data_IF_436778449927
#
_entry.id   IF_436778449927
#
_cell.length_a   1.000
_cell.length_b   1.000
_cell.length_c   1.000
_cell.angle_alpha   90.00
_cell.angle_beta   90.00
_cell.angle_gamma   90.00
#
_symmetry.space_group_name_H-M   'P 1'
#
loop_
_entity.id
_entity.type
_entity.pdbx_description
1 polymer ?
#
# COMPACT_ATOMS: atom_id res chain seq x y z
N UNK A 1 29.01 -25.87 10.26
CA UNK A 1 27.62 -25.15 9.79
C UNK A 1 27.50 -23.83 10.31
N UNK A 2 27.75 -23.10 11.91
CA UNK A 2 27.96 -22.02 12.09
C UNK A 2 28.53 -21.03 11.28
N UNK A 3 29.58 -21.02 10.93
CA UNK A 3 30.53 -20.37 9.83
C UNK A 3 30.34 -19.78 8.94
N UNK A 4 29.30 -20.59 8.02
CA UNK A 4 28.89 -20.39 6.84
C UNK A 4 27.68 -19.59 6.81
N UNK A 5 27.08 -19.78 7.93
CA UNK A 5 25.68 -18.43 8.17
C UNK A 5 26.18 -17.10 8.70
N UNK A 6 27.60 -17.06 9.67
CA UNK A 6 27.88 -15.56 9.65
C UNK A 6 28.90 -15.34 8.68
N UNK A 7 29.39 -15.49 7.82
CA UNK A 7 29.71 -15.35 6.44
C UNK A 7 28.78 -14.82 5.19
N UNK A 8 27.42 -15.24 5.18
CA UNK A 8 26.81 -14.92 4.00
C UNK A 8 25.89 -13.43 5.24
N UNK A 9 25.54 -13.52 5.92
CA UNK A 9 25.14 -12.04 6.77
C UNK A 9 26.29 -10.98 6.87
N UNK A 10 27.57 -11.35 7.04
CA UNK A 10 28.76 -10.37 6.83
C UNK A 10 28.56 -9.88 5.18
N UNK A 11 28.33 -10.85 4.35
CA UNK A 11 28.54 -10.31 2.72
C UNK A 11 26.98 -9.64 2.29
N UNK A 12 25.93 -10.23 3.16
CA UNK A 12 24.42 -9.28 2.88
C UNK A 12 24.39 -7.75 3.49
N UNK A 13 25.84 -7.18 4.43
CA UNK A 13 25.87 -6.10 5.03
C UNK A 13 26.75 -5.00 4.29
N UNK A 14 27.63 -5.18 3.29
CA UNK A 14 28.31 -5.00 2.29
C UNK A 14 27.97 -4.33 1.27
N UNK A 15 26.55 -4.36 1.18
CA UNK A 15 25.51 -3.05 -0.10
C UNK A 15 26.27 -3.94 -1.34
N UNK A 16 26.98 -4.45 -1.54
CA UNK A 16 27.51 -4.41 -3.44
C UNK A 16 26.87 -5.36 -4.45
N UNK A 17 25.83 -6.04 -3.68
CA UNK A 17 25.39 -7.12 -4.53
C UNK A 17 23.68 -7.29 -3.41
N UNK A 18 22.88 -6.93 -3.54
CA UNK A 18 21.64 -7.24 -2.31
C UNK A 18 20.79 -7.23 -3.40
N UNK A 19 20.18 -8.10 -3.74
CA UNK A 19 18.95 -8.28 -4.86
C UNK A 19 17.87 -7.53 -4.09
N UNK A 20 17.12 -6.77 -4.90
CA UNK A 20 16.46 -5.85 -4.79
C UNK A 20 15.00 -6.31 -4.22
N UNK A 21 14.79 -7.64 -4.62
CA UNK A 21 13.61 -8.61 -4.65
C UNK A 21 13.37 -8.60 -3.18
N UNK A 22 14.63 -9.24 -2.67
CA UNK A 22 15.03 -9.68 -1.19
C UNK A 22 14.97 -8.39 -0.44
N UNK A 23 15.60 -7.18 -0.57
CA UNK A 23 15.85 -6.30 -0.11
C UNK A 23 13.92 -5.94 0.30
N UNK A 24 13.18 -5.35 -1.01
CA UNK A 24 11.86 -4.89 -0.99
C UNK A 24 10.70 -5.90 -0.03
N UNK A 25 11.08 -7.36 0.10
CA UNK A 25 10.67 -8.41 0.98
C UNK A 25 10.98 -8.36 2.48
N UNK A 26 11.73 -7.35 2.94
CA UNK A 26 12.22 -6.86 4.20
C UNK A 26 11.73 -5.38 4.24
N UNK A 27 11.81 -4.66 3.75
CA UNK A 27 11.14 -3.53 3.43
C UNK A 27 10.05 -3.12 3.68
N UNK A 28 9.09 -3.70 2.89
CA UNK A 28 7.59 -3.92 2.78
C UNK A 28 6.89 -4.67 3.70
N UNK A 29 5.97 -4.72 4.30
CA UNK A 29 5.06 -5.31 5.37
C UNK A 29 3.69 -5.53 4.93
N UNK A 30 3.38 -5.97 4.03
CA UNK A 30 1.76 -5.92 3.41
C UNK A 30 1.13 -6.95 4.77
N UNK A 31 -0.08 -5.86 4.92
CA UNK A 31 -1.08 -6.25 6.00
C UNK A 31 -2.36 -6.49 5.00
N UNK A 32 -3.20 -7.68 5.49
CA UNK A 32 -3.96 -7.99 4.63
C UNK A 32 -5.04 -7.11 6.16
N UNK A 33 -6.21 -6.66 5.58
CA UNK A 33 -6.92 -5.81 6.32
C UNK A 33 -8.28 -7.19 7.02
N UNK A 34 -8.55 -7.00 7.54
CA UNK A 34 -9.40 -7.70 8.82
C UNK A 34 -10.86 -7.43 8.15
N UNK A 35 -11.29 -6.37 7.71
CA UNK A 35 -12.47 -6.13 6.95
C UNK A 35 -12.62 -6.87 5.36
N UNK A 36 -13.55 -7.24 5.78
CA UNK A 36 -14.49 -7.78 4.30
C UNK A 36 -14.27 -6.66 3.18
N UNK A 37 -14.01 -7.12 1.69
CA UNK A 37 -13.85 -6.07 0.73
C UNK A 37 -15.74 -5.83 0.62
N UNK A 38 -16.15 -3.98 0.75
CA UNK A 38 -16.88 -3.47 0.83
C UNK A 38 -17.64 -2.98 -0.32
N UNK A 39 -18.20 -2.58 -0.53
CA UNK A 39 -18.85 -1.12 -1.91
C UNK A 39 -17.54 -0.21 -2.76
N UNK A 40 -17.29 0.44 -1.24
CA UNK A 40 -16.15 1.22 -1.41
C UNK A 40 -14.64 0.37 -1.93
N UNK A 41 -14.46 -0.82 -2.30
CA UNK A 41 -13.17 -1.23 -2.08
C UNK A 41 -13.18 -1.60 -3.98
N UNK A 42 -12.99 -1.40 -4.72
CA UNK A 42 -12.59 -1.44 -6.03
C UNK A 42 -11.16 -1.93 -6.46
N UNK A 43 -10.98 -2.46 -7.52
CA UNK A 43 -9.85 -3.22 -8.16
C UNK A 43 -9.19 -2.44 -9.68
N UNK A 44 -8.84 -1.85 -9.44
CA UNK A 44 -8.06 -1.19 -10.83
C UNK A 44 -7.24 -1.64 -11.27
N UNK A 45 -7.26 -1.76 -12.92
CA UNK A 45 -6.59 -2.51 -13.65
C UNK A 45 -5.32 -1.34 -14.07
N UNK A 46 -4.08 -1.42 -14.02
CA UNK A 46 -3.01 -0.76 -14.30
C UNK A 46 -2.27 -0.53 -15.12
N UNK A 47 -2.15 -1.95 -15.43
CA UNK A 47 -1.14 -2.93 -16.52
C UNK A 47 -2.10 -4.33 -16.68
N UNK A 48 -1.25 -5.07 -17.93
CA UNK A 48 -2.17 -6.03 -18.14
C UNK A 48 -1.83 -7.12 -16.84
N UNK A 49 -2.69 -7.69 -16.46
CA UNK A 49 -2.36 -8.42 -15.11
C UNK A 49 -2.37 -8.26 -14.17
N UNK A 50 -1.87 -6.61 -14.06
CA UNK A 50 -1.44 -6.13 -12.57
C UNK A 50 -2.66 -5.11 -11.99
N UNK A 51 -3.16 -5.36 -11.24
CA UNK A 51 -4.54 -4.38 -10.59
C UNK A 51 -3.73 -3.94 -9.19
N UNK A 52 -4.67 -2.69 -8.68
CA UNK A 52 -4.24 -2.15 -7.81
C UNK A 52 -5.78 -1.87 -6.69
N UNK A 53 -5.60 -2.21 -5.32
CA UNK A 53 -7.11 -2.01 -4.80
C UNK A 53 -6.54 -0.32 -4.46
N UNK A 54 -8.33 -0.09 -4.73
CA UNK A 54 -8.65 1.76 -4.16
C UNK A 54 -10.19 1.81 -3.43
N UNK A 55 -9.83 2.21 -2.25
CA UNK A 55 -11.04 2.04 -1.72
C UNK A 55 -11.34 4.05 -2.27
N UNK A 56 -12.79 4.09 -2.30
CA UNK A 56 -13.13 5.19 -2.65
C UNK A 56 -14.59 5.91 -1.84
N UNK A 57 -13.91 7.22 -1.16
CA UNK A 57 -14.90 8.16 -0.77
C UNK A 57 -15.20 9.39 -1.09
N UNK A 58 -16.38 8.86 -2.23
CA UNK A 58 -16.71 10.32 -3.05
C UNK A 58 -17.89 10.55 -3.28
N UNK A 59 -18.20 11.65 -2.96
CA UNK A 59 -19.13 12.60 -2.70
C UNK A 59 -20.70 13.02 -3.68
N UNK A 60 -19.74 13.45 -4.84
CA UNK A 60 -20.08 14.21 -6.44
C UNK A 60 -18.45 14.18 -7.46
N UNK A 61 -19.38 13.95 -8.64
CA UNK A 61 -18.38 14.37 -9.48
C UNK A 61 -17.65 15.96 -9.77
N UNK A 62 -18.26 16.58 -9.07
CA UNK A 62 -17.78 18.30 -9.35
C UNK A 62 -16.70 18.35 -8.12
N UNK A 63 -17.13 17.74 -7.07
CA UNK A 63 -15.90 17.87 -5.65
C UNK A 63 -14.27 17.62 -6.35
N UNK A 64 -13.72 18.05 -5.77
CA UNK A 64 -12.12 18.13 -6.60
C UNK A 64 -11.71 16.56 -5.84
N UNK A 65 -10.65 16.16 -6.24
CA UNK A 65 -9.99 14.67 -6.13
C UNK A 65 -8.96 14.67 -5.40
N UNK A 66 -8.88 14.34 -4.21
CA UNK A 66 -7.54 13.53 -3.64
C UNK A 66 -7.06 11.89 -3.70
N UNK A 67 -6.27 11.50 -4.37
CA UNK A 67 -5.42 10.38 -4.42
C UNK A 67 -4.49 10.28 -3.54
N UNK A 68 -4.56 9.32 -2.89
CA UNK A 68 -3.82 9.26 -1.82
C UNK A 68 -3.08 8.01 -1.70
N UNK A 69 -1.92 7.85 -1.33
CA UNK A 69 -0.84 6.23 -1.35
C UNK A 69 -1.03 5.79 0.10
N UNK A 70 -1.64 4.92 0.81
CA UNK A 70 -0.97 4.72 2.85
C UNK A 70 0.46 4.68 2.51
N UNK A 71 0.70 4.32 4.12
CA UNK A 71 2.40 4.16 4.29
C UNK A 71 2.75 2.97 4.27
N UNK A 72 3.47 2.46 4.50
CA UNK A 72 4.02 1.03 4.61
C UNK A 72 3.64 0.10 5.40
N UNK A 73 3.11 -0.73 5.56
CA UNK A 73 2.46 -1.52 6.26
C UNK A 73 1.06 -0.98 6.85
N UNK A 74 0.81 -0.10 6.55
CA UNK A 74 -1.19 0.86 6.30
C UNK A 74 -2.11 -0.18 5.69
N UNK A 75 -3.37 0.05 5.87
CA UNK A 75 -3.96 -0.51 5.02
C UNK A 75 -5.18 0.60 4.71
N UNK A 76 -5.61 0.53 3.59
CA UNK A 76 -6.97 1.41 3.26
C UNK A 76 -8.42 1.78 3.75
N UNK A 77 -8.73 0.82 4.66
CA UNK A 77 -9.67 1.06 5.56
C UNK A 77 -8.84 1.77 6.94
N UNK A 78 -7.88 1.64 7.27
CA UNK A 78 -7.35 2.25 8.63
C UNK A 78 -7.69 4.17 8.31
N UNK A 79 -7.69 4.70 7.29
CA UNK A 79 -8.18 5.97 6.97
C UNK A 79 -9.92 6.28 6.47
N UNK A 80 -10.42 4.87 6.75
CA UNK A 80 -12.05 5.39 7.01
C UNK A 80 -12.79 6.71 7.48
N UNK A 81 -11.92 6.90 8.95
CA UNK A 81 -12.23 7.92 9.58
C UNK A 81 -11.62 9.41 9.07
N UNK A 82 -10.08 9.58 8.91
CA UNK A 82 -10.33 10.96 8.17
C UNK A 82 -10.78 10.80 6.66
N UNK A 83 -11.16 10.39 5.94
CA UNK A 83 -12.38 10.10 5.05
C UNK A 83 -13.10 11.06 4.75
N UNK A 84 -13.91 10.50 6.24
CA UNK A 84 -14.69 11.63 6.55
C UNK A 84 -14.53 13.43 6.80
N UNK A 85 -13.51 13.38 7.32
CA UNK A 85 -13.23 14.96 7.47
C UNK A 85 -13.25 15.47 6.19
N UNK A 86 -12.31 14.89 4.65
CA UNK A 86 -12.24 14.81 3.69
C UNK A 86 -13.50 15.52 3.08
N UNK A 87 -14.56 14.24 2.90
CA UNK A 87 -15.94 14.24 2.59
C UNK A 87 -16.30 15.48 3.35
N UNK A 88 -16.69 16.38 4.40
CA UNK A 88 -16.97 17.54 5.17
C UNK A 88 -16.56 18.23 4.57
N UNK A 89 -15.40 19.13 3.50
CA UNK A 89 -14.98 19.84 3.08
C UNK A 89 -14.96 20.03 1.53
N UNK A 90 -16.05 18.71 0.91
CA UNK A 90 -16.46 18.95 -0.38
C UNK A 90 -15.16 18.20 -1.22
N UNK A 91 -14.84 17.12 -0.40
CA UNK A 91 -13.40 16.86 -1.04
C UNK A 91 -13.78 15.22 -1.38
N UNK A 92 -13.48 14.69 -2.62
CA UNK A 92 -13.46 12.93 -2.85
C UNK A 92 -12.03 12.52 -2.45
N UNK A 93 -12.08 11.24 -1.73
CA UNK A 93 -10.77 11.11 -0.77
C UNK A 93 -10.98 9.38 -1.44
N UNK A 94 -9.48 9.11 -2.13
CA UNK A 94 -9.49 7.91 -2.73
C UNK A 94 -8.30 7.28 -2.26
N UNK A 95 -8.18 6.45 -1.77
CA UNK A 95 -7.02 5.38 -0.87
C UNK A 95 -6.46 4.28 -2.07
N UNK A 96 -5.55 4.83 -2.72
CA UNK A 96 -4.93 3.71 -3.50
C UNK A 96 -3.50 2.45 -2.52
N UNK A 97 -3.52 1.51 -2.85
CA UNK A 97 -2.65 0.60 -2.47
C UNK A 97 -1.36 0.88 -3.53
N UNK A 98 -0.01 0.69 -2.95
CA UNK A 98 0.93 0.88 -3.81
C UNK A 98 1.55 -1.18 -3.93
N UNK A 99 2.05 -1.36 -5.06
CA UNK A 99 2.87 -2.35 -5.25
C UNK A 99 4.06 -2.26 -5.57
#
# INVERSE_FOLDING_TARGET
MNFIILLSITTLINCQTMDINILNSFLFHPRMASQQIGANDHLIEVEEGIKVGVRFHLINTSAPNVLFFHGNGEIAPEYDDIASIYNQREINFMIADFR
#
